data_IF_956699033724
#
_entry.id   IF_956699033724
#
_cell.length_a   1.000
_cell.length_b   1.000
_cell.length_c   1.000
_cell.angle_alpha   90.00
_cell.angle_beta   90.00
_cell.angle_gamma   90.00
#
_symmetry.space_group_name_H-M   'P 1'
#
loop_
_entity.id
_entity.type
_entity.pdbx_description
1 polymer ?
#
# COMPACT_ATOMS: atom_id res chain seq x y z
N UNK A 1 -20.71 -84.17 -5.32
CA UNK A 1 -20.56 -83.65 -4.02
C UNK A 1 -19.58 -82.19 -4.49
N UNK A 2 -20.47 -81.02 -4.90
CA UNK A 2 -19.89 -79.78 -4.95
C UNK A 2 -20.09 -78.52 -4.08
N UNK A 3 -18.60 -78.41 -3.89
CA UNK A 3 -18.00 -77.18 -2.79
C UNK A 3 -18.01 -76.08 -3.36
N UNK A 4 -18.98 -75.21 -3.22
CA UNK A 4 -18.90 -74.02 -3.53
C UNK A 4 -18.30 -72.62 -3.01
N UNK A 5 -17.31 -71.99 -3.61
CA UNK A 5 -16.33 -71.40 -3.02
C UNK A 5 -16.78 -69.98 -2.79
N UNK A 6 -17.45 -69.39 -2.20
CA UNK A 6 -17.85 -67.85 -1.92
C UNK A 6 -16.06 -67.04 -1.94
N UNK A 7 -16.21 -66.48 -2.89
CA UNK A 7 -15.19 -65.63 -3.35
C UNK A 7 -16.26 -63.90 -2.82
N UNK A 8 -15.48 -63.02 -1.45
CA UNK A 8 -15.67 -62.39 -1.01
C UNK A 8 -14.98 -61.49 -1.27
N UNK A 9 -15.63 -60.73 -2.14
CA UNK A 9 -14.73 -59.15 -3.18
C UNK A 9 -14.76 -58.06 -1.77
N UNK A 10 -13.98 -57.63 -0.96
CA UNK A 10 -13.31 -56.84 -0.39
C UNK A 10 -13.85 -55.38 -1.33
N UNK A 11 -14.37 -54.17 -0.91
CA UNK A 11 -14.36 -53.41 -2.12
C UNK A 11 -13.60 -52.27 -0.84
N UNK A 12 -12.56 -52.34 -1.11
CA UNK A 12 -11.53 -51.07 -0.49
C UNK A 12 -11.91 -49.58 -0.94
N UNK A 13 -13.11 -48.84 -0.33
CA UNK A 13 -13.19 -47.79 -0.71
C UNK A 13 -11.93 -46.79 -0.62
N UNK A 14 -11.25 -46.34 -1.18
CA UNK A 14 -9.90 -45.08 -0.95
C UNK A 14 -10.62 -43.69 -0.52
N UNK A 15 -10.89 -43.16 0.19
CA UNK A 15 -11.00 -41.91 1.08
C UNK A 15 -10.14 -40.94 0.13
N UNK A 16 -10.12 -40.23 -0.88
CA UNK A 16 -9.09 -39.27 -1.55
C UNK A 16 -9.50 -38.20 0.47
N UNK A 17 -8.76 -38.05 0.97
CA UNK A 17 -8.76 -36.59 1.90
C UNK A 17 -7.99 -35.88 0.86
N UNK A 18 -8.45 -34.82 0.29
CA UNK A 18 -7.98 -33.61 -0.51
C UNK A 18 -8.01 -33.01 0.51
N UNK A 19 -6.61 -32.70 0.96
CA UNK A 19 -6.36 -31.05 1.95
C UNK A 19 -6.48 -30.61 1.24
N UNK A 20 -7.54 -29.81 1.02
CA UNK A 20 -7.70 -28.00 0.49
C UNK A 20 -6.84 -27.34 1.44
N UNK A 21 -5.84 -26.63 0.65
CA UNK A 21 -4.86 -25.66 1.04
C UNK A 21 -5.68 -24.91 0.71
N UNK A 22 -7.00 -24.55 1.61
CA UNK A 22 -7.40 -23.07 1.32
C UNK A 22 -6.98 -21.96 2.08
N UNK A 23 -6.11 -21.36 1.66
CA UNK A 23 -5.27 -20.69 2.49
C UNK A 23 -5.96 -19.33 2.49
N UNK A 24 -6.59 -19.00 3.55
CA UNK A 24 -7.37 -18.30 4.06
C UNK A 24 -6.53 -16.91 3.95
N UNK A 25 -7.02 -16.20 2.54
CA UNK A 25 -6.21 -15.02 2.06
C UNK A 25 -6.80 -13.98 3.47
N UNK A 26 -7.65 -14.37 4.17
CA UNK A 26 -7.85 -13.15 5.30
C UNK A 26 -6.71 -13.07 6.56
N UNK A 27 -6.22 -13.62 6.65
CA UNK A 27 -4.96 -13.64 7.28
C UNK A 27 -3.50 -13.17 6.68
N UNK A 28 -3.56 -12.83 5.49
CA UNK A 28 -2.04 -11.81 4.82
C UNK A 28 -1.61 -11.26 6.14
N UNK A 29 -0.80 -11.44 6.94
CA UNK A 29 -0.74 -10.25 7.72
C UNK A 29 -0.72 -8.69 6.95
N UNK A 30 -1.27 -7.74 7.41
CA UNK A 30 -0.68 -6.56 6.49
C UNK A 30 0.35 -6.85 5.93
N UNK A 31 0.56 -6.94 4.77
CA UNK A 31 1.77 -6.73 4.12
C UNK A 31 2.72 -5.77 4.16
N UNK A 32 2.89 -5.15 5.51
CA UNK A 32 3.64 -4.06 6.09
C UNK A 32 4.58 -4.99 6.85
N UNK A 33 5.36 -5.83 6.04
CA UNK A 33 6.97 -6.55 6.63
C UNK A 33 8.14 -5.37 6.16
N UNK A 34 7.44 -4.34 5.87
CA UNK A 34 8.75 -3.47 5.78
C UNK A 34 9.42 -2.71 7.16
N UNK A 35 10.64 -2.64 7.09
CA UNK A 35 11.02 -1.59 7.85
C UNK A 35 9.99 -0.85 8.44
N UNK A 36 9.96 -0.93 10.27
CA UNK A 36 9.39 -0.25 10.96
C UNK A 36 10.82 0.23 11.51
N UNK A 37 10.27 1.69 12.10
CA UNK A 37 11.24 2.56 12.66
C UNK A 37 11.53 4.33 12.20
N UNK A 38 12.59 5.30 11.95
CA UNK A 38 12.52 6.21 11.18
C UNK A 38 12.65 6.10 9.79
N UNK A 39 11.41 7.01 9.98
CA UNK A 39 11.45 7.19 8.09
C UNK A 39 12.32 8.45 7.65
N UNK A 40 13.15 8.05 6.32
CA UNK A 40 14.34 8.59 5.74
C UNK A 40 13.29 9.77 5.05
N UNK A 41 14.04 11.59 5.39
CA UNK A 41 13.89 12.28 5.22
C UNK A 41 14.02 12.75 3.76
N UNK A 42 12.69 12.65 2.86
CA UNK A 42 12.44 12.42 1.53
C UNK A 42 13.07 14.76 1.17
N UNK A 43 13.87 14.69 0.35
CA UNK A 43 14.75 15.79 -0.71
C UNK A 43 14.64 15.31 -2.12
N UNK A 44 13.40 16.14 -2.79
CA UNK A 44 13.13 16.09 -3.89
C UNK A 44 12.49 17.09 -4.85
N UNK A 45 11.91 17.27 -5.61
CA UNK A 45 11.47 18.45 -6.47
C UNK A 45 10.03 17.98 -6.85
N UNK A 46 9.30 18.36 -6.50
CA UNK A 46 7.32 18.13 -6.29
C UNK A 46 7.61 18.32 -7.92
N UNK A 47 5.79 17.62 -8.25
CA UNK A 47 5.67 17.73 -9.23
C UNK A 47 5.28 18.75 -10.42
N UNK A 48 4.84 19.96 -9.23
CA UNK A 48 4.94 21.57 -9.46
C UNK A 48 6.21 22.33 -9.83
N UNK A 49 7.06 21.27 -9.51
CA UNK A 49 9.05 22.37 -9.53
C UNK A 49 9.69 22.75 -8.24
N UNK A 50 8.64 23.04 -7.39
CA UNK A 50 9.08 23.53 -5.72
C UNK A 50 9.78 22.11 -5.21
N UNK A 51 10.61 22.35 -4.60
CA UNK A 51 10.96 21.59 -3.36
C UNK A 51 10.11 21.30 -2.51
N UNK A 52 10.16 20.26 -1.89
CA UNK A 52 9.49 19.65 -1.04
C UNK A 52 10.54 19.86 0.14
N UNK A 53 9.63 20.72 1.50
CA UNK A 53 10.33 20.47 2.70
C UNK A 53 9.67 19.44 3.54
N UNK A 54 10.88 19.00 3.82
CA UNK A 54 10.36 17.52 4.91
C UNK A 54 10.67 17.90 6.34
N UNK A 55 11.27 19.19 6.60
CA UNK A 55 11.17 19.71 8.21
C UNK A 55 10.01 20.21 8.35
N UNK A 56 8.50 20.72 7.05
CA UNK A 56 7.12 20.88 7.58
C UNK A 56 6.43 19.72 8.38
N UNK A 57 6.80 18.51 8.00
CA UNK A 57 6.35 17.35 8.90
C UNK A 57 6.33 17.03 9.81
N UNK A 58 7.67 18.03 10.55
CA UNK A 58 7.83 17.40 12.10
C UNK A 58 6.76 17.99 13.10
N UNK A 59 6.57 17.08 14.12
CA UNK A 59 5.46 16.69 15.14
C UNK A 59 4.03 17.06 14.18
N UNK A 60 3.85 16.37 12.40
CA UNK A 60 3.01 15.75 12.05
C UNK A 60 2.66 14.65 12.30
N UNK A 61 1.26 13.55 11.54
CA UNK A 61 1.63 12.55 11.15
C UNK A 61 1.69 12.69 9.69
N UNK A 62 2.19 12.06 8.56
CA UNK A 62 2.27 12.06 7.14
C UNK A 62 1.82 10.40 6.96
N UNK A 63 0.84 10.94 5.78
CA UNK A 63 0.80 9.50 4.99
C UNK A 63 1.36 9.95 3.71
N UNK A 64 2.42 8.70 3.47
CA UNK A 64 3.01 8.86 1.98
C UNK A 64 2.29 7.90 0.83
N UNK A 65 2.07 8.16 0.02
CA UNK A 65 1.38 7.70 -1.01
C UNK A 65 2.34 7.39 -2.28
N UNK A 66 2.84 6.36 -2.24
CA UNK A 66 3.58 5.70 -3.74
C UNK A 66 2.83 5.39 -4.94
N UNK A 67 2.80 5.92 -5.41
CA UNK A 67 2.17 5.83 -7.33
C UNK A 67 2.70 6.13 -8.46
N UNK A 68 2.12 5.64 -9.03
CA UNK A 68 2.25 5.92 -11.21
C UNK A 68 1.43 6.36 -11.59
N UNK A 69 1.68 7.20 -12.51
CA UNK A 69 0.20 7.18 -13.73
C UNK A 69 0.02 6.23 -14.59
N UNK A 70 0.69 5.30 -14.74
CA UNK A 70 0.70 3.83 -15.56
C UNK A 70 0.08 2.97 -14.65
N UNK A 71 -0.04 3.23 -13.39
CA UNK A 71 -0.54 2.23 -12.51
C UNK A 71 -2.18 2.15 -12.08
N UNK A 72 -2.70 1.07 -12.78
CA UNK A 72 -3.83 0.71 -13.00
C UNK A 72 -4.94 0.94 -11.68
N UNK A 73 -4.30 0.34 -10.52
CA UNK A 73 -5.32 0.38 -9.40
C UNK A 73 -4.87 1.32 -8.70
N UNK A 74 -3.71 2.19 -8.85
CA UNK A 74 -3.29 3.33 -8.47
C UNK A 74 -5.04 4.15 -8.73
N UNK A 75 -4.92 4.48 -10.07
CA UNK A 75 -5.84 5.02 -10.69
C UNK A 75 -7.44 4.73 -10.12
N UNK A 76 -7.84 3.44 -9.69
CA UNK A 76 -9.05 3.31 -8.93
C UNK A 76 -9.29 4.12 -7.88
N UNK A 77 -7.91 3.77 -7.54
CA UNK A 77 -7.60 4.06 -5.23
C UNK A 77 -7.83 5.86 -5.13
N UNK A 78 -7.26 6.72 -6.41
CA UNK A 78 -7.24 8.26 -5.87
C UNK A 78 -8.25 8.52 -5.50
N UNK A 79 -9.54 8.36 -5.69
CA UNK A 79 -10.58 9.20 -5.43
C UNK A 79 -10.98 8.90 -3.65
N UNK A 80 -10.37 7.64 -3.03
CA UNK A 80 -10.32 7.61 -1.69
C UNK A 80 -9.74 7.72 -1.24
N UNK A 81 -8.40 7.96 -1.53
CA UNK A 81 -7.12 8.87 -1.05
C UNK A 81 -8.00 10.58 -0.79
N UNK A 82 -8.26 10.90 -1.94
CA UNK A 82 -8.55 12.49 -2.09
C UNK A 82 -9.38 12.81 -1.16
N UNK A 83 -10.54 11.67 -0.78
CA UNK A 83 -11.49 11.66 0.35
C UNK A 83 -10.97 11.66 1.57
N UNK A 84 -9.90 10.54 2.13
CA UNK A 84 -8.89 10.45 2.88
C UNK A 84 -7.82 12.27 3.52
N UNK A 85 -7.43 12.24 2.48
CA UNK A 85 -6.61 13.75 2.38
C UNK A 85 -7.72 14.88 2.54
N UNK A 86 -9.01 15.07 1.89
CA UNK A 86 -9.72 16.23 2.56
C UNK A 86 -10.36 16.22 3.98
N UNK A 87 -10.34 14.76 4.70
CA UNK A 87 -10.58 14.43 6.22
C UNK A 87 -9.50 15.27 7.00
N UNK A 88 -8.74 14.70 6.41
CA UNK A 88 -7.57 14.72 7.46
C UNK A 88 -6.44 15.85 7.31
N UNK A 89 -5.99 16.26 6.63
CA UNK A 89 -5.36 17.75 6.19
C UNK A 89 -5.97 18.46 6.96
N UNK A 90 -7.15 19.05 7.41
CA UNK A 90 -7.48 20.00 7.95
C UNK A 90 -7.02 19.29 9.62
N UNK A 91 -7.01 18.23 9.69
CA UNK A 91 -6.24 17.76 11.44
C UNK A 91 -5.12 17.91 11.53
N UNK A 92 -4.33 18.59 10.39
CA UNK A 92 -2.62 18.67 10.79
C UNK A 92 -2.04 17.16 9.96
N UNK A 93 -2.69 16.41 9.23
CA UNK A 93 -2.30 15.19 8.87
C UNK A 93 -1.37 15.76 7.55
N UNK A 94 0.13 15.40 7.50
CA UNK A 94 0.97 15.81 5.35
C UNK A 94 0.47 14.40 4.89
N UNK A 95 0.05 14.73 3.63
CA UNK A 95 -0.10 13.65 2.61
C UNK A 95 1.48 14.69 1.81
N UNK A 96 1.96 13.26 1.25
CA UNK A 96 3.23 13.50 0.14
C UNK A 96 2.84 12.58 -0.66
N UNK A 97 2.39 12.43 -1.63
CA UNK A 97 2.74 11.54 -3.27
C UNK A 97 3.87 11.53 -3.34
N UNK A 98 4.17 10.05 -3.88
CA UNK A 98 5.92 10.07 -4.77
C UNK A 98 4.98 9.04 -5.94
N UNK A 99 5.54 9.79 -6.48
CA UNK A 99 5.16 8.97 -7.81
C UNK A 99 6.69 8.39 -9.16
N UNK A 100 6.49 7.38 -8.82
CA UNK A 100 7.59 6.09 -9.66
C UNK A 100 7.30 6.32 -10.88
N UNK A 101 8.50 6.52 -11.31
CA UNK A 101 8.98 5.49 -12.49
C UNK A 101 8.36 6.06 -13.79
N UNK A 102 8.33 7.33 -13.27
CA UNK A 102 7.13 8.48 -14.16
C UNK A 102 7.95 9.68 -15.21
N UNK A 103 7.68 9.71 -15.90
CA UNK A 103 7.97 11.58 -16.23
C UNK A 103 7.31 12.67 -16.00
N UNK A 104 8.06 13.38 -15.17
CA UNK A 104 7.19 14.51 -14.37
C UNK A 104 6.17 15.11 -15.44
N UNK A 105 6.07 15.73 -16.36
CA UNK A 105 4.64 15.49 -17.15
C UNK A 105 3.47 14.80 -17.16
N UNK A 106 3.67 13.04 -16.71
CA UNK A 106 2.56 12.19 -16.82
C UNK A 106 2.25 12.38 -15.27
N UNK A 107 2.88 12.47 -14.30
CA UNK A 107 2.27 12.55 -13.16
C UNK A 107 1.92 13.88 -13.12
N UNK A 108 2.23 15.15 -13.24
CA UNK A 108 1.48 16.18 -13.16
C UNK A 108 0.19 16.47 -14.13
N UNK A 109 0.10 15.53 -14.88
CA UNK A 109 -0.91 14.95 -15.87
C UNK A 109 -2.32 14.36 -14.51
N UNK A 110 -1.40 13.35 -14.16
CA UNK A 110 -2.60 12.28 -13.52
C UNK A 110 -2.97 13.48 -12.15
N UNK A 111 -2.09 14.13 -11.38
CA UNK A 111 -2.57 15.21 -10.70
C UNK A 111 -3.71 16.14 -10.95
N UNK A 112 -3.76 16.65 -11.88
CA UNK A 112 -4.81 17.03 -12.66
C UNK A 112 -6.08 16.51 -12.72
N UNK A 113 -5.99 15.34 -13.83
CA UNK A 113 -7.09 14.44 -13.81
C UNK A 113 -7.83 13.95 -12.51
N UNK A 114 -7.07 13.73 -11.62
CA UNK A 114 -7.63 13.23 -10.48
C UNK A 114 -7.95 13.52 -9.43
N UNK A 115 -7.64 15.14 -9.77
CA UNK A 115 -7.84 16.53 -8.94
C UNK A 115 -6.87 15.74 -7.25
N UNK A 116 -5.94 15.65 -7.40
CA UNK A 116 -5.20 15.16 -6.66
C UNK A 116 -4.95 16.53 -5.11
N UNK A 117 -5.26 16.54 -4.00
CA UNK A 117 -5.03 17.73 -3.12
C UNK A 117 -4.37 17.94 -2.14
N UNK A 118 -2.78 17.02 -2.54
CA UNK A 118 -1.82 17.08 -2.02
C UNK A 118 -0.81 17.17 -3.12
N UNK A 119 0.44 17.66 -2.47
CA UNK A 119 1.50 17.57 -3.47
C UNK A 119 2.47 15.89 -3.60
N UNK A 120 2.78 15.84 -4.98
CA UNK A 120 3.95 14.62 -5.01
C UNK A 120 4.92 14.80 -5.28
N UNK A 121 6.13 14.21 -5.04
CA UNK A 121 7.32 14.61 -5.75
C UNK A 121 7.71 13.75 -6.50
N UNK A 122 8.63 13.74 -7.66
CA UNK A 122 8.94 12.40 -8.66
C UNK A 122 10.27 11.67 -8.45
N UNK A 123 10.04 10.85 -8.50
CA UNK A 123 10.75 9.65 -8.18
C UNK A 123 10.78 8.73 -9.26
N UNK A 124 11.23 9.62 -10.87
CA UNK A 124 11.37 9.20 -11.63
C UNK A 124 12.53 7.51 -11.76
N UNK A 125 13.48 7.22 -11.22
CA UNK A 125 14.26 6.37 -10.56
C UNK A 125 14.58 5.39 -9.79
N UNK A 126 13.10 5.34 -8.88
CA UNK A 126 12.24 4.72 -7.93
C UNK A 126 13.60 4.58 -6.84
N UNK A 127 14.35 5.70 -6.50
CA UNK A 127 15.01 5.83 -5.02
C UNK A 127 14.60 5.98 -3.90
N UNK A 128 13.37 6.49 -3.81
CA UNK A 128 12.54 7.26 -2.86
C UNK A 128 11.77 5.72 -2.57
N UNK A 129 11.29 5.26 -3.49
CA UNK A 129 10.62 3.78 -3.33
C UNK A 129 11.24 2.49 -2.73
N UNK A 130 12.64 2.53 -3.48
CA UNK A 130 13.58 1.75 -2.69
C UNK A 130 14.35 2.38 -1.31
N UNK A 131 14.68 3.07 -1.15
CA UNK A 131 14.76 3.80 0.38
C UNK A 131 13.69 3.14 1.29
N UNK A 132 12.56 3.57 0.99
CA UNK A 132 11.27 3.05 1.35
C UNK A 132 11.27 1.65 1.72
N UNK A 133 11.52 0.80 0.81
CA UNK A 133 11.45 -0.71 0.47
C UNK A 133 9.75 -0.73 0.10
N UNK A 134 9.88 -0.26 -0.98
CA UNK A 134 8.79 0.19 -1.69
C UNK A 134 8.60 -0.85 -3.17
N UNK A 135 7.79 -1.91 -3.08
CA UNK A 135 8.14 -3.16 -4.23
C UNK A 135 7.18 -2.98 -5.55
N UNK A 136 6.11 -1.94 -5.04
CA UNK A 136 5.03 -1.80 -6.31
C UNK A 136 4.44 -0.85 -6.15
N UNK A 137 3.80 -0.17 -6.56
CA UNK A 137 2.63 0.68 -6.45
C UNK A 137 1.14 0.05 -6.62
N UNK A 138 0.34 0.33 -5.88
CA UNK A 138 -0.03 1.75 -4.86
C UNK A 138 0.45 0.77 -3.24
N UNK A 139 1.37 1.71 -2.92
CA UNK A 139 1.77 1.51 -1.60
C UNK A 139 1.16 2.85 -0.96
N UNK A 140 1.09 2.74 0.75
CA UNK A 140 0.62 3.66 1.23
C UNK A 140 1.49 3.25 2.91
N UNK A 141 2.15 4.44 3.13
CA UNK A 141 2.95 4.53 4.15
C UNK A 141 2.15 4.98 5.50
N UNK A 142 2.18 5.21 6.42
CA UNK A 142 2.36 5.96 7.91
C UNK A 142 3.34 6.38 8.83
N UNK A 143 3.26 7.59 8.85
CA UNK A 143 4.28 7.73 9.95
C UNK A 143 3.91 8.73 10.48
N UNK A 144 4.53 8.82 12.39
CA UNK A 144 4.00 9.34 13.06
C UNK A 144 4.32 10.76 13.39
N UNK A 145 3.80 11.22 14.30
CA UNK A 145 4.21 12.91 14.75
C UNK A 145 5.79 12.56 15.15
N UNK A 146 6.50 11.85 15.72
CA UNK A 146 7.88 11.24 16.23
C UNK A 146 8.83 11.28 14.81
N UNK A 147 8.16 11.17 13.82
CA UNK A 147 8.38 10.66 12.39
C UNK A 147 9.03 8.95 12.07
N UNK A 148 8.61 8.30 13.35
CA UNK A 148 8.43 6.93 12.71
C UNK A 148 7.64 5.99 12.06
N UNK A 149 7.76 5.27 10.89
CA UNK A 149 7.17 4.94 10.13
C UNK A 149 5.98 3.68 11.34
N UNK A 150 5.05 3.60 11.19
CA UNK A 150 3.65 2.83 12.07
C UNK A 150 3.30 1.70 11.20
N UNK A 151 2.76 1.76 9.91
CA UNK A 151 2.26 0.96 9.14
C UNK A 151 2.24 1.27 7.74
N UNK A 152 2.17 -0.17 6.76
CA UNK A 152 2.50 0.36 5.50
C UNK A 152 1.12 -0.60 4.87
N UNK A 153 0.19 0.20 3.68
CA UNK A 153 -0.69 -1.09 3.23
C UNK A 153 -0.39 -0.97 1.49
N UNK A 154 -0.55 -2.56 1.57
CA UNK A 154 -0.19 -2.54 -0.18
C UNK A 154 -1.45 -3.22 -0.92
N UNK A 155 -2.07 -2.21 -2.22
CA UNK A 155 -3.23 -2.11 -2.65
C UNK A 155 -4.07 -2.36 -1.78
N UNK A 156 -4.15 -1.45 -1.00
CA UNK A 156 -5.67 -1.00 -0.26
C UNK A 156 -5.57 0.05 0.62
N UNK A 157 -6.64 0.59 1.18
CA UNK A 157 -6.98 1.95 2.22
C UNK A 157 -7.40 1.26 3.46
N UNK A 158 -7.97 -0.19 3.45
CA UNK A 158 -8.19 -0.54 4.31
C UNK A 158 -7.64 -0.50 6.03
N UNK A 159 -8.21 0.39 6.81
CA UNK A 159 -7.35 0.31 7.90
C UNK A 159 -6.60 2.06 7.57
N UNK A 160 -6.06 2.72 6.99
CA UNK A 160 -5.33 4.15 7.25
C UNK A 160 -6.19 4.72 7.78
N UNK A 161 -7.16 5.26 7.58
CA UNK A 161 -8.35 5.86 8.38
C UNK A 161 -8.44 5.41 10.22
N UNK A 162 -8.50 4.19 10.38
CA UNK A 162 -8.17 3.72 11.66
C UNK A 162 -6.90 4.24 12.32
N UNK A 163 -5.67 4.05 11.68
CA UNK A 163 -4.43 4.62 12.12
C UNK A 163 -3.89 6.08 12.49
N UNK A 164 -4.70 6.93 11.49
CA UNK A 164 -4.78 7.81 11.44
C UNK A 164 -5.54 8.59 12.66
N UNK A 165 -6.28 7.95 13.02
CA UNK A 165 -7.47 8.14 14.50
C UNK A 165 -6.74 7.71 15.58
N UNK A 166 -5.64 6.76 15.24
CA UNK A 166 -5.02 6.61 16.62
C UNK A 166 -3.72 7.57 17.12
N UNK A 167 -3.40 8.18 15.77
CA UNK A 167 -1.73 9.05 15.64
C UNK A 167 -2.45 10.88 16.36
N UNK A 168 -3.99 11.11 15.98
CA UNK A 168 -4.08 12.38 16.28
C UNK A 168 -5.19 12.23 17.55
#
# INVERSE_FOLDING_TARGET
>A
MTGRLLATAILTTLVLAGCGLQQDLSQVPNAGNGPTGPATPITAPTLSGAQFDWSSTHGHAVVLDFWGSWCGPCNAEQPDLNTLASRWVPKGVVFLGVDEGDPTANGAAYERTFKVPYASVNDASDLIASEYNVLSPPTVIIIDAKGNIVDRFLGTLAGVGTDLSRLG
#
